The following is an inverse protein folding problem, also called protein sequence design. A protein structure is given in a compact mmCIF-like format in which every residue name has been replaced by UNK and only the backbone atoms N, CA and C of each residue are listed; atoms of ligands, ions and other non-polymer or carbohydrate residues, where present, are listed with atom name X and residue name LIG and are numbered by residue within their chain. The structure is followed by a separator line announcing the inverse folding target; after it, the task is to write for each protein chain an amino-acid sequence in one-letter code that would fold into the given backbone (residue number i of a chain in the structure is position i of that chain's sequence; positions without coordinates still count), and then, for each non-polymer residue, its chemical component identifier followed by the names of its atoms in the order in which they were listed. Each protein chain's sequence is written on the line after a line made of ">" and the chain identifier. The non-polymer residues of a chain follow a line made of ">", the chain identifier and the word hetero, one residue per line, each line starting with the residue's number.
data_IF_273925123523
#
_entry.id   IF_273925123523
#
_cell.length_a   1.000
_cell.length_b   1.000
_cell.length_c   1.000
_cell.angle_alpha   90.00
_cell.angle_beta   90.00
_cell.angle_gamma   90.00
#
_symmetry.space_group_name_H-M   'P 1'
#
loop_
_entity.id
_entity.type
_entity.pdbx_description
1 polymer ?
#
# COMPACT_ATOMS: atom_id res chain seq x y z
N UNK A 1 -2.89 17.41 -30.99
CA UNK A 1 -3.12 17.20 -29.51
C UNK A 1 -2.28 16.05 -28.94
N UNK A 2 -1.42 17.09 -28.49
CA UNK A 2 -0.87 15.53 -27.33
C UNK A 2 -1.42 14.99 -26.65
N UNK A 3 -1.39 13.72 -26.64
CA UNK A 3 -1.99 13.07 -25.71
C UNK A 3 -1.18 13.21 -24.24
N UNK A 4 -2.30 13.04 -23.41
CA UNK A 4 -1.50 13.51 -21.57
C UNK A 4 -1.06 12.39 -21.06
N UNK A 5 0.25 12.48 -20.73
CA UNK A 5 1.29 11.67 -20.17
C UNK A 5 0.19 11.17 -19.05
N UNK A 6 0.63 9.85 -19.11
CA UNK A 6 -0.34 8.96 -18.09
C UNK A 6 0.49 8.80 -16.79
N UNK A 7 1.67 9.22 -16.21
CA UNK A 7 2.04 8.84 -15.41
C UNK A 7 2.29 10.68 -14.56
N UNK A 8 1.65 11.42 -14.50
CA UNK A 8 0.70 12.27 -13.76
C UNK A 8 -0.51 11.97 -12.91
N UNK A 9 -1.29 11.09 -13.50
CA UNK A 9 -2.79 10.57 -13.37
C UNK A 9 -2.34 9.21 -12.17
N UNK A 10 -1.73 8.88 -12.90
CA UNK A 10 -1.09 7.52 -11.91
C UNK A 10 -0.59 7.64 -10.45
N UNK A 11 0.40 8.95 -10.30
CA UNK A 11 1.34 9.41 -9.08
C UNK A 11 -0.06 10.09 -8.67
N UNK A 12 -0.87 10.99 -9.03
CA UNK A 12 -1.86 11.89 -8.05
C UNK A 12 -2.86 10.89 -7.62
N UNK A 13 -2.99 9.89 -8.01
CA UNK A 13 -4.11 8.59 -7.19
C UNK A 13 -3.00 8.00 -6.58
N UNK A 14 -2.01 7.68 -6.08
CA UNK A 14 -1.58 6.92 -5.04
C UNK A 14 -1.15 7.19 -4.26
N UNK A 15 -1.48 8.86 -3.99
CA UNK A 15 -1.34 9.37 -2.84
C UNK A 15 -2.50 9.01 -1.77
N UNK A 16 -2.12 8.49 -0.56
CA UNK A 16 -3.31 8.17 0.18
C UNK A 16 -3.96 9.29 1.00
N UNK A 17 -5.47 9.23 0.21
CA UNK A 17 -6.03 10.53 0.94
C UNK A 17 -7.48 10.40 1.44
N UNK A 18 -8.08 8.88 1.36
CA UNK A 18 -9.33 8.11 1.45
C UNK A 18 -9.43 8.00 3.36
N UNK A 19 -10.21 8.45 4.04
CA UNK A 19 -10.40 8.28 5.65
C UNK A 19 -10.22 6.72 6.03
N UNK A 20 -10.05 5.95 4.55
CA UNK A 20 -10.11 4.17 4.88
C UNK A 20 -8.65 4.09 5.10
N UNK A 21 -8.06 5.02 4.03
CA UNK A 21 -6.18 5.07 3.94
C UNK A 21 -5.64 5.56 5.63
N UNK A 22 -6.50 6.56 6.17
CA UNK A 22 -5.77 7.15 6.93
C UNK A 22 -6.07 6.05 8.18
N UNK A 23 -7.21 5.19 8.07
CA UNK A 23 -7.51 4.14 9.27
C UNK A 23 -6.70 3.37 9.10
N UNK A 24 -6.09 2.85 7.95
CA UNK A 24 -5.26 1.62 7.82
C UNK A 24 -3.86 2.49 8.05
N UNK A 25 -3.30 3.83 7.97
CA UNK A 25 -2.09 4.16 8.75
C UNK A 25 -2.03 4.49 10.21
N UNK A 26 -3.39 4.51 10.74
CA UNK A 26 -3.88 4.78 12.27
C UNK A 26 -3.54 3.21 12.87
N UNK A 27 -4.33 2.13 12.46
CA UNK A 27 -4.41 0.59 13.33
C UNK A 27 -3.14 0.00 12.84
N UNK A 28 -2.41 0.45 11.38
CA UNK A 28 -1.12 -0.34 11.40
C UNK A 28 0.00 0.61 12.19
N UNK A 29 -0.38 2.13 12.39
CA UNK A 29 0.39 2.70 13.05
C UNK A 29 0.74 2.55 14.60
N UNK A 30 -0.27 2.12 15.05
CA UNK A 30 -0.99 1.54 16.50
C UNK A 30 0.13 0.46 17.05
N UNK A 31 0.33 -0.53 16.01
CA UNK A 31 0.51 -2.12 16.25
C UNK A 31 2.22 -1.52 16.03
N UNK A 32 2.78 -0.78 15.00
CA UNK A 32 4.54 -0.45 14.79
C UNK A 32 4.73 0.63 16.10
N UNK A 33 4.16 1.46 16.32
CA UNK A 33 4.50 2.11 17.91
C UNK A 33 4.59 1.01 19.35
N UNK A 34 3.75 0.23 19.19
CA UNK A 34 3.40 -0.61 20.24
C UNK A 34 4.41 -1.41 20.10
N UNK A 35 5.21 -2.20 19.13
CA UNK A 35 6.48 -3.17 18.51
C UNK A 35 7.78 -1.76 19.21
N UNK A 36 7.36 -0.55 18.59
CA UNK A 36 8.84 0.49 18.67
C UNK A 36 9.02 0.25 20.56
N UNK A 37 8.20 0.70 20.91
CA UNK A 37 8.00 1.53 22.59
C UNK A 37 8.31 0.34 23.24
N UNK A 38 7.84 -1.04 22.91
CA UNK A 38 8.06 -2.50 23.99
C UNK A 38 9.53 -2.85 23.75
N UNK A 39 10.29 -2.24 23.00
CA UNK A 39 12.12 -2.84 22.56
C UNK A 39 12.45 -1.86 23.97
N UNK A 40 11.87 -1.35 24.56
CA UNK A 40 12.39 -0.72 26.10
C UNK A 40 12.28 -1.90 27.00
N UNK A 41 11.52 -2.34 26.98
CA UNK A 41 11.34 -3.61 27.99
C UNK A 41 12.28 -5.07 28.09
N UNK A 42 12.03 -5.95 29.26
CA UNK A 42 12.80 -7.19 28.97
C UNK A 42 11.73 -8.14 28.00
N UNK A 43 11.75 -8.73 26.79
CA UNK A 43 10.37 -9.26 26.08
C UNK A 43 11.21 -9.72 24.49
N UNK A 44 10.92 -11.19 24.50
CA UNK A 44 11.60 -11.38 23.70
C UNK A 44 11.25 -11.39 22.34
N UNK A 45 12.16 -11.11 21.24
CA UNK A 45 12.32 -9.96 20.51
C UNK A 45 11.61 -10.27 19.29
N UNK A 46 11.26 -11.71 18.64
CA UNK A 46 10.85 -12.36 17.32
C UNK A 46 9.42 -12.31 17.24
N UNK A 47 8.55 -12.21 18.12
CA UNK A 47 7.28 -12.14 18.58
C UNK A 47 6.56 -10.93 17.72
N UNK A 48 7.28 -9.89 17.94
CA UNK A 48 6.48 -9.04 17.52
C UNK A 48 6.47 -8.14 15.96
N UNK A 49 7.23 -8.77 15.19
CA UNK A 49 7.62 -8.88 13.49
C UNK A 49 6.25 -9.46 13.23
N UNK A 50 6.46 -10.56 13.54
CA UNK A 50 5.22 -11.31 12.99
C UNK A 50 3.89 -10.92 13.21
N UNK A 51 3.46 -10.54 14.24
CA UNK A 51 2.37 -9.54 14.70
C UNK A 51 1.94 -7.89 13.59
N UNK A 52 2.79 -7.43 13.42
CA UNK A 52 3.17 -6.91 12.02
C UNK A 52 2.44 -7.16 10.72
N UNK A 53 3.19 -8.33 10.72
CA UNK A 53 2.76 -9.31 9.06
C UNK A 53 1.37 -9.92 9.02
N UNK A 54 1.17 -10.26 10.48
CA UNK A 54 -0.44 -10.51 10.62
C UNK A 54 -1.62 -9.52 10.15
N UNK A 55 -0.94 -8.40 10.82
CA UNK A 55 -2.15 -6.83 10.77
C UNK A 55 -1.62 -6.06 9.15
N UNK A 56 -1.00 -6.33 8.84
CA UNK A 56 -0.68 -5.21 7.80
C UNK A 56 -1.51 -5.75 6.43
N UNK A 57 -1.16 -7.29 6.43
CA UNK A 57 -2.43 -7.72 4.82
C UNK A 57 -3.47 -7.34 5.05
N UNK A 58 -4.43 -7.79 6.44
CA UNK A 58 -5.96 -7.43 6.25
C UNK A 58 -6.37 -5.76 6.40
N UNK A 59 -5.22 -5.42 7.05
CA UNK A 59 -6.20 -4.08 7.09
C UNK A 59 -5.66 -3.20 5.97
N UNK A 60 -4.87 -3.70 4.73
CA UNK A 60 -4.63 -3.04 3.49
C UNK A 60 -5.54 -3.36 2.54
N UNK A 61 -5.60 -4.82 3.11
CA UNK A 61 -7.00 -5.42 1.95
C UNK A 61 -8.51 -4.58 2.35
N UNK A 62 -8.79 -4.62 3.45
CA UNK A 62 -9.80 -3.91 4.35
C UNK A 62 -9.83 -2.79 3.80
N UNK A 63 -8.72 -1.60 3.78
CA UNK A 63 -9.07 -0.18 3.12
C UNK A 63 -9.22 -0.21 1.61
N UNK A 64 -8.62 -0.69 0.96
CA UNK A 64 -8.62 -1.22 -0.53
C UNK A 64 -10.32 -1.40 -1.07
N UNK A 65 -10.92 -2.49 -0.31
CA UNK A 65 -12.21 -2.99 -0.27
C UNK A 65 -13.44 -1.66 0.18
N UNK A 66 -12.95 -1.12 1.04
CA UNK A 66 -14.75 -0.49 1.85
C UNK A 66 -14.13 0.91 0.48
N UNK A 67 -13.44 1.01 -0.25
CA UNK A 67 -13.43 2.26 -1.39
C UNK A 67 -13.65 1.67 -3.18
N UNK A 68 -14.35 0.43 -2.88
CA UNK A 68 -14.25 -0.40 -4.22
C UNK A 68 -15.54 0.71 -4.77
N UNK A 69 -16.48 1.37 -4.65
CA UNK A 69 -17.42 1.91 -5.67
C UNK A 69 -16.79 2.94 -5.88
N UNK A 70 -15.99 3.26 -5.31
CA UNK A 70 -15.85 5.27 -5.96
C UNK A 70 -14.30 4.83 -6.91
N UNK A 71 -13.85 3.91 -6.72
CA UNK A 71 -12.89 3.16 -7.04
C UNK A 71 -13.32 2.32 -8.46
N UNK A 72 -14.23 2.25 -8.85
CA UNK A 72 -14.06 1.69 -10.01
C UNK A 72 -15.06 2.89 -10.99
N UNK A 73 -15.13 3.88 -10.33
CA UNK A 73 -15.65 4.85 -11.07
C UNK A 73 -14.14 5.82 -11.97
N UNK A 74 -13.67 5.81 -10.98
CA UNK A 74 -11.91 6.69 -11.31
C UNK A 74 -11.26 5.58 -12.34
N UNK A 75 -11.36 4.38 -11.89
CA UNK A 75 -11.15 3.08 -13.07
C UNK A 75 -11.55 3.47 -14.31
N UNK A 76 -12.97 3.19 -14.15
CA UNK A 76 -13.74 3.44 -15.90
C UNK A 76 -13.05 4.73 -16.51
N UNK A 77 -12.87 5.73 -15.50
CA UNK A 77 -12.72 7.13 -16.50
C UNK A 77 -11.06 6.92 -17.16
N UNK A 78 -9.90 6.19 -16.35
CA UNK A 78 -8.70 6.11 -16.24
C UNK A 78 -8.88 5.13 -17.94
N UNK A 79 -9.84 3.75 -17.71
CA UNK A 79 -9.98 3.12 -18.71
C UNK A 79 -10.28 4.11 -20.42
N UNK A 80 -11.39 4.84 -19.57
CA UNK A 80 -11.59 5.90 -21.32
C UNK A 80 -10.93 6.98 -21.88
N UNK A 81 -9.96 7.51 -20.68
CA UNK A 81 -8.85 8.22 -21.18
C UNK A 81 -7.84 7.41 -21.80
N UNK A 82 -8.24 5.33 -22.18
CA UNK A 82 -6.83 5.30 -22.79
C UNK A 82 -5.71 4.71 -21.72
N UNK A 83 -5.94 4.47 -20.92
CA UNK A 83 -5.45 4.36 -19.60
C UNK A 83 -5.41 2.42 -19.48
N UNK A 84 -4.36 1.76 -18.95
CA UNK A 84 -4.04 0.18 -18.78
C UNK A 84 -4.71 -0.37 -17.65
N UNK A 85 -4.60 -1.91 -17.34
CA UNK A 85 -4.91 -2.29 -16.43
C UNK A 85 -3.71 -1.92 -15.61
N UNK A 86 -2.49 -2.80 -16.42
CA UNK A 86 -0.89 -2.60 -15.59
C UNK A 86 -1.16 -0.93 -14.69
N UNK A 87 -1.42 0.21 -15.04
CA UNK A 87 -1.33 1.62 -14.42
C UNK A 87 -2.20 1.56 -13.36
N UNK A 88 -3.34 1.09 -13.79
CA UNK A 88 -4.30 0.67 -12.45
C UNK A 88 -3.63 0.24 -11.05
N UNK A 89 -2.78 -1.19 -11.65
CA UNK A 89 -2.34 -2.01 -11.17
C UNK A 89 -1.56 -1.02 -9.87
N UNK A 90 -0.08 -0.46 -10.85
CA UNK A 90 0.83 0.19 -10.36
C UNK A 90 0.39 1.46 -9.07
N UNK A 91 -0.82 1.53 -9.72
CA UNK A 91 -1.75 3.34 -8.41
C UNK A 91 -1.70 2.72 -7.38
N UNK A 92 -2.66 1.09 -7.24
CA UNK A 92 -2.36 0.72 -6.20
C UNK A 92 -1.79 0.05 -5.39
N UNK A 93 -0.60 -0.35 -6.32
CA UNK A 93 0.74 -0.54 -5.38
C UNK A 93 1.60 0.23 -4.69
N UNK A 94 1.41 1.44 -5.73
CA UNK A 94 2.45 2.52 -5.21
C UNK A 94 2.07 3.02 -3.65
N UNK A 95 0.51 3.38 -4.11
CA UNK A 95 -0.62 3.83 -2.39
C UNK A 95 -0.19 2.86 -1.41
N UNK A 96 -0.12 1.28 -1.26
CA UNK A 96 -0.05 0.68 -0.50
C UNK A 96 1.36 0.40 -0.04
N UNK A 97 2.26 0.77 -0.67
CA UNK A 97 3.64 1.45 -0.40
C UNK A 97 4.09 2.25 0.91
N UNK A 98 3.33 3.24 0.14
CA UNK A 98 3.62 4.68 1.35
C UNK A 98 2.58 4.72 2.19
N UNK A 99 1.44 3.83 2.43
CA UNK A 99 0.56 3.47 3.82
C UNK A 99 1.48 3.05 4.44
N UNK A 100 2.12 1.85 4.32
CA UNK A 100 3.07 0.89 4.63
C UNK A 100 4.10 1.66 5.31
N UNK A 101 4.78 2.46 4.48
CA UNK A 101 6.47 3.35 4.67
C UNK A 101 6.04 4.26 6.04
N UNK A 102 4.47 5.09 6.20
CA UNK A 102 4.40 5.98 6.30
C UNK A 102 3.99 5.39 8.35
N UNK A 103 3.49 4.70 8.10
CA UNK A 103 2.98 3.90 9.18
C UNK A 103 3.95 3.02 10.30
N UNK A 104 4.72 2.44 9.27
CA UNK A 104 6.05 1.66 10.50
C UNK A 104 7.81 2.86 10.32
N UNK A 105 7.06 4.34 9.93
CA UNK A 105 8.28 5.26 10.07
C UNK A 105 8.88 4.92 11.39
N UNK A 106 7.66 5.03 12.06
CA UNK A 106 8.57 4.75 13.75
C UNK A 106 9.21 4.28 14.49
N UNK A 107 9.28 2.70 13.69
CA UNK A 107 9.84 1.21 13.85
C UNK A 107 11.15 1.80 12.72
N UNK A 108 10.97 1.89 11.72
CA UNK A 108 12.61 1.60 10.56
C UNK A 108 12.85 3.18 11.80
N UNK A 109 12.33 4.39 12.30
CA UNK A 109 13.29 5.55 12.82
C UNK A 109 14.52 4.63 13.85
N UNK A 110 13.80 4.14 14.37
CA UNK A 110 14.45 3.16 15.51
C UNK A 110 15.33 2.08 15.58
N UNK A 111 14.90 1.81 14.48
CA UNK A 111 15.65 0.36 14.16
C UNK A 111 17.50 0.87 13.65
N UNK A 112 16.80 2.34 12.45
CA UNK A 112 18.58 3.26 12.27
C UNK A 112 19.00 3.82 13.35
N UNK A 113 18.64 4.36 15.00
CA UNK A 113 19.47 4.91 15.96
C UNK A 113 19.80 3.64 16.98
N UNK A 114 19.42 2.87 16.87
CA UNK A 114 19.91 1.38 17.31
C UNK A 114 20.90 0.94 16.67
N UNK A 115 21.72 1.25 15.37
CA UNK A 115 22.77 0.88 14.50
C UNK A 115 22.50 -0.51 13.91
N UNK A 116 21.08 -0.62 13.43
CA UNK A 116 21.05 -2.06 12.80
C UNK A 116 21.72 -2.26 11.50
N UNK A 117 22.54 -3.07 11.14
CA UNK A 117 23.31 -3.13 10.57
C UNK A 117 22.24 -2.85 8.59
N UNK A 118 22.97 -1.62 7.56
CA UNK A 118 22.02 -1.34 6.86
C UNK A 118 21.20 -2.00 5.88
N UNK A 119 21.67 -3.34 5.60
CA UNK A 119 21.37 -4.65 5.01
C UNK A 119 20.07 -5.00 5.36
N UNK A 120 19.77 -5.41 6.93
CA UNK A 120 18.82 -5.41 7.41
C UNK A 120 17.56 -5.13 7.79
N UNK A 121 17.64 -3.28 7.74
CA UNK A 121 17.21 -2.32 7.18
C UNK A 121 16.56 -1.93 6.03
N UNK A 122 17.20 -2.12 4.68
CA UNK A 122 17.00 -2.53 4.09
C UNK A 122 15.72 -3.71 3.43
N UNK A 123 16.18 -4.77 3.93
CA UNK A 123 15.58 -6.05 3.59
C UNK A 123 14.21 -5.60 4.29
N UNK A 124 14.16 -5.31 5.55
CA UNK A 124 13.02 -4.65 5.98
C UNK A 124 11.81 -3.99 5.04
N UNK A 125 12.93 -2.98 5.20
CA UNK A 125 11.88 -1.74 4.09
C UNK A 125 11.57 -2.24 3.03
N UNK A 126 11.73 -3.20 1.98
CA UNK A 126 11.66 -3.81 1.21
C UNK A 126 10.68 -4.98 1.45
N UNK A 127 10.56 -5.80 2.13
CA UNK A 127 9.16 -6.49 2.67
C UNK A 127 8.42 -5.92 2.75
N UNK A 128 8.17 -5.01 3.76
CA UNK A 128 7.19 -3.64 4.04
C UNK A 128 6.48 -3.32 2.70
N UNK A 129 7.78 -3.04 2.01
CA UNK A 129 7.05 -2.37 0.53
C UNK A 129 6.42 -3.43 -0.26
N UNK A 130 6.95 -4.19 -0.38
CA UNK A 130 5.91 -5.54 -1.08
C UNK A 130 4.84 -5.74 -0.77
N UNK A 131 5.11 -6.13 0.84
CA UNK A 131 3.58 -6.60 1.55
C UNK A 131 2.11 -5.83 1.37
N UNK A 132 2.70 -4.59 1.98
CA UNK A 132 1.95 -3.27 1.48
C UNK A 132 1.34 -2.97 0.09
N UNK A 133 2.12 -2.64 -0.78
CA UNK A 133 1.77 -2.42 -2.50
C UNK A 133 0.69 -3.91 -2.75
N UNK A 134 1.34 -5.08 -2.37
CA UNK A 134 0.52 -6.43 -2.86
C UNK A 134 -0.96 -6.78 -2.02
N UNK A 135 -0.85 -6.50 -1.05
CA UNK A 135 -1.98 -6.34 -0.21
C UNK A 135 -3.51 -5.60 -1.08
N UNK A 136 -2.64 -4.36 -0.85
CA UNK A 136 -3.84 -3.34 -0.92
C UNK A 136 -3.74 -3.40 -3.10
N UNK A 137 -3.14 -3.96 -3.42
CA UNK A 137 -3.64 -3.72 -4.75
C UNK A 137 -4.19 -5.07 -5.08
N UNK A 138 -4.09 -5.94 -4.49
CA UNK A 138 -5.00 -7.73 -4.43
C UNK A 138 -6.60 -7.18 -4.85
N UNK A 139 -6.90 -6.40 -4.44
CA UNK A 139 -8.92 -6.35 -4.37
C UNK A 139 -8.85 -5.53 -6.36
N UNK A 140 -7.88 -5.00 -6.90
CA UNK A 140 -7.92 -3.93 -7.83
C UNK A 140 -7.64 -5.23 -8.93
N UNK A 141 -6.62 -6.26 -8.75
CA UNK A 141 -5.81 -7.43 -9.49
C UNK A 141 -7.68 -8.20 -10.21
N UNK A 142 -8.53 -8.17 -8.94
CA UNK A 142 -9.90 -9.15 -9.24
C UNK A 142 -10.97 -8.06 -10.04
N UNK A 143 -10.25 -6.57 -9.81
CA UNK A 143 -11.81 -5.77 -10.29
C UNK A 143 -11.29 -5.84 -12.03
N UNK A 144 -9.64 -5.71 -12.12
CA UNK A 144 -8.99 -5.26 -13.83
C UNK A 144 -9.79 -6.97 -14.16
N UNK A 145 -9.46 -7.72 -13.74
CA UNK A 145 -9.89 -9.08 -14.82
C UNK A 145 -11.13 -8.90 -15.07
N UNK A 146 -12.03 -8.38 -14.02
CA UNK A 146 -14.00 -7.85 -14.58
C UNK A 146 -13.52 -7.21 -15.55
N UNK A 147 -12.85 -6.39 -15.48
CA UNK A 147 -12.86 -5.14 -16.72
C UNK A 147 -12.28 -5.38 -18.26
N UNK A 148 -11.30 -6.75 -18.19
CA UNK A 148 -10.75 -6.95 -19.01
C UNK A 148 -11.48 -7.09 -20.46
N UNK A 149 -12.93 -7.06 -20.42
CA UNK A 149 -13.83 -6.81 -21.40
C UNK A 149 -13.70 -5.50 -21.99
N UNK A 150 -13.40 -4.60 -21.61
CA UNK A 150 -13.63 -2.99 -21.95
C UNK A 150 -11.97 -2.85 -22.27
N UNK A 151 -10.83 -3.20 -21.89
CA UNK A 151 -9.90 -3.70 -22.76
C UNK A 151 -10.19 -4.15 -24.07
N UNK A 152 -10.73 -5.11 -24.30
CA UNK A 152 -11.15 -5.29 -25.56
C UNK A 152 -11.84 -4.70 -26.76
N UNK A 153 -12.71 -4.09 -25.95
CA UNK A 153 -13.81 -3.39 -27.16
C UNK A 153 -12.52 -1.82 -27.88
N UNK A 154 -11.48 -1.49 -27.12
CA UNK A 154 -10.97 -0.68 -27.45
C UNK A 154 -10.20 -0.71 -28.84
N UNK A 155 -10.36 -1.68 -29.58
CA UNK A 155 -9.84 -1.84 -31.01
C UNK A 155 -10.91 -1.68 -31.89
#
# INVERSE_FOLDING_TARGET
>A
MEKPSWTPIVLSGAIPREATDLLAILVIGIVALQASLAAIGPTIPESRLWLSLLVVPPTCALASVSTTTRRTKEELALFAYGGSGWQILLRYFIRGAIIALLAFSPVLLQEFLTTTPMLELATTVIILLFAGGLFYSLPSLRRIRSSSFVEHYKS
#
